data_IF_231032598037
#
_entry.id   IF_231032598037
#
_cell.length_a   1.000
_cell.length_b   1.000
_cell.length_c   1.000
_cell.angle_alpha   90.00
_cell.angle_beta   90.00
_cell.angle_gamma   90.00
#
_symmetry.space_group_name_H-M   'P 1'
#
loop_
_entity.id
_entity.type
_entity.pdbx_description
1 polymer ?
#
# COMPACT_ATOMS: atom_id res chain seq x y z
N UNK A 1 -14.60 15.36 -15.31
CA UNK A 1 -14.24 14.07 -14.29
C UNK A 1 -14.40 14.28 -13.18
N UNK A 2 -15.19 14.35 -12.40
CA UNK A 2 -14.90 14.12 -10.85
C UNK A 2 -14.20 12.79 -10.22
N UNK A 3 -13.22 13.13 -9.78
CA UNK A 3 -12.10 12.08 -9.06
C UNK A 3 -12.53 11.75 -7.63
N UNK A 4 -13.08 10.74 -7.09
CA UNK A 4 -13.20 10.66 -5.70
C UNK A 4 -11.92 10.25 -5.03
N UNK A 5 -11.35 11.09 -4.01
CA UNK A 5 -10.03 10.40 -3.71
C UNK A 5 -10.41 10.06 -1.93
N UNK A 6 -9.51 9.13 -1.21
CA UNK A 6 -8.69 8.09 -1.98
C UNK A 6 -8.47 7.55 -3.41
N UNK A 7 -8.06 7.07 -3.80
CA UNK A 7 -7.97 6.08 -5.12
C UNK A 7 -7.13 4.82 -5.01
N UNK A 8 -7.74 3.47 -4.44
CA UNK A 8 -7.21 2.17 -4.42
C UNK A 8 -6.60 1.68 -5.53
N UNK A 9 -5.38 1.45 -5.77
CA UNK A 9 -5.44 0.41 -6.66
C UNK A 9 -4.68 -1.19 -6.18
N UNK A 10 -5.38 -1.89 -6.69
CA UNK A 10 -4.78 -3.60 -6.58
C UNK A 10 -4.65 -4.78 -7.60
N UNK A 11 -3.85 -5.17 -7.10
CA UNK A 11 -3.55 -6.16 -8.26
C UNK A 11 -2.07 -6.84 -7.53
N UNK A 12 -2.07 -7.72 -8.43
CA UNK A 12 -1.00 -8.95 -8.00
C UNK A 12 0.64 -8.05 -7.95
N UNK A 13 1.68 -8.45 -7.32
CA UNK A 13 3.05 -7.96 -7.58
C UNK A 13 3.35 -8.10 -8.72
N UNK A 14 4.07 -7.14 -9.56
CA UNK A 14 4.84 -7.14 -10.66
C UNK A 14 3.72 -6.77 -12.06
N UNK A 15 2.27 -6.33 -11.97
CA UNK A 15 1.43 -6.20 -12.82
C UNK A 15 1.02 -5.21 -13.06
N UNK A 16 1.99 -3.77 -13.05
CA UNK A 16 2.82 -2.46 -13.46
C UNK A 16 1.85 -1.34 -12.00
N UNK A 17 1.27 -1.81 -11.60
CA UNK A 17 0.77 -0.86 -10.34
C UNK A 17 1.27 0.25 -9.60
N UNK A 18 2.75 -0.04 -9.48
CA UNK A 18 3.04 0.78 -8.75
C UNK A 18 3.30 2.13 -10.26
N UNK A 19 3.49 1.53 -11.38
CA UNK A 19 4.26 2.65 -12.30
C UNK A 19 2.48 3.45 -12.20
N UNK A 20 1.68 3.06 -12.89
CA UNK A 20 0.44 3.35 -12.88
C UNK A 20 0.22 4.49 -11.48
N UNK A 21 0.23 3.64 -10.24
CA UNK A 21 -0.06 4.69 -9.40
C UNK A 21 0.71 5.99 -9.13
N UNK A 22 2.01 5.73 -9.93
CA UNK A 22 2.77 7.33 -9.54
C UNK A 22 2.21 7.99 -10.94
N UNK A 23 2.29 7.23 -12.04
CA UNK A 23 1.45 8.04 -13.19
C UNK A 23 0.32 9.21 -12.89
N UNK A 24 -0.45 8.35 -11.86
CA UNK A 24 -2.03 8.46 -11.45
C UNK A 24 -2.15 9.71 -10.61
N UNK A 25 -0.86 9.37 -9.51
CA UNK A 25 -0.56 10.74 -8.54
C UNK A 25 -0.21 11.69 -9.45
N UNK A 26 0.84 11.77 -9.81
CA UNK A 26 1.42 12.77 -10.80
C UNK A 26 0.47 13.38 -11.40
N UNK A 27 -0.56 13.16 -12.70
CA UNK A 27 -1.78 13.74 -12.69
C UNK A 27 -2.58 14.43 -12.10
N UNK A 28 -2.89 13.55 -10.72
CA UNK A 28 -4.10 14.09 -9.86
C UNK A 28 -3.05 15.27 -9.03
N UNK A 29 -2.11 15.40 -9.01
CA UNK A 29 -1.05 16.44 -8.37
C UNK A 29 -1.50 15.96 -6.16
N UNK A 30 -1.48 14.47 -6.29
CA UNK A 30 -1.58 14.15 -4.78
C UNK A 30 -0.24 12.79 -4.85
N UNK A 31 -0.01 12.57 -3.43
CA UNK A 31 1.15 11.48 -3.29
C UNK A 31 0.31 10.51 -3.81
N UNK A 32 1.61 9.83 -3.80
CA UNK A 32 1.45 7.98 -3.65
C UNK A 32 2.11 7.42 -2.87
N UNK A 33 0.73 6.56 -1.96
CA UNK A 33 1.07 5.65 -1.64
C UNK A 33 1.40 4.11 -1.71
N UNK A 34 2.56 3.43 -1.47
CA UNK A 34 2.45 2.28 -1.55
C UNK A 34 2.41 1.66 -0.06
N UNK A 35 1.42 0.73 0.08
CA UNK A 35 0.98 0.05 1.53
C UNK A 35 2.09 -0.69 2.34
N UNK A 36 2.68 -1.62 1.37
CA UNK A 36 4.09 -2.69 1.53
C UNK A 36 5.31 -1.18 2.07
N UNK A 37 5.51 -0.55 1.38
CA UNK A 37 6.51 0.31 1.45
C UNK A 37 6.46 0.88 2.98
N UNK A 38 5.29 1.52 3.15
CA UNK A 38 4.75 2.36 4.22
C UNK A 38 4.84 1.50 5.28
N UNK A 39 4.53 0.03 5.53
CA UNK A 39 4.86 -0.97 6.45
C UNK A 39 6.32 -0.88 6.88
N UNK A 40 7.20 -0.90 5.91
CA UNK A 40 8.75 -1.11 5.88
C UNK A 40 9.37 0.34 6.74
N UNK A 41 8.76 0.94 6.05
CA UNK A 41 9.19 2.79 6.75
C UNK A 41 8.60 2.57 8.10
N UNK A 42 7.85 2.52 8.92
CA UNK A 42 6.95 2.57 10.13
C UNK A 42 7.78 1.40 10.93
N UNK A 43 7.91 0.09 10.33
CA UNK A 43 8.57 -1.14 10.87
C UNK A 43 10.54 -0.49 11.13
N UNK A 44 10.60 -0.52 10.43
CA UNK A 44 12.31 -0.16 10.25
C UNK A 44 12.91 -1.82 9.83
N UNK A 45 12.17 -2.39 9.05
CA UNK A 45 11.95 -4.08 8.65
C UNK A 45 11.90 -4.19 6.97
N UNK A 46 12.33 -5.10 6.89
CA UNK A 46 11.53 -5.58 5.83
C UNK A 46 10.79 -6.55 6.01
N UNK A 47 9.97 -6.57 5.04
CA UNK A 47 8.18 -7.76 4.96
C UNK A 47 9.10 -9.16 5.55
N UNK A 48 10.11 -9.33 4.95
CA UNK A 48 10.14 -10.78 5.07
C UNK A 48 10.49 -11.03 6.33
N UNK A 49 11.45 -10.00 7.19
CA UNK A 49 12.01 -10.12 8.22
C UNK A 49 10.70 -10.17 9.34
N UNK A 50 9.59 -9.34 8.55
CA UNK A 50 7.99 -9.50 9.70
C UNK A 50 7.80 -10.40 10.25
N UNK A 51 7.71 -11.18 8.72
CA UNK A 51 6.80 -12.85 8.53
C UNK A 51 8.09 -13.71 9.32
N UNK A 52 9.51 -13.67 9.38
CA UNK A 52 9.93 -14.62 9.65
C UNK A 52 10.00 -14.51 11.15
N UNK A 53 9.93 -13.13 11.95
CA UNK A 53 9.88 -13.28 13.11
C UNK A 53 8.95 -12.87 13.97
N UNK A 54 7.68 -12.14 13.40
CA UNK A 54 6.45 -11.95 14.25
C UNK A 54 5.42 -12.72 13.47
N UNK A 55 5.56 -13.20 12.20
CA UNK A 55 4.46 -13.91 11.95
C UNK A 55 3.71 -13.29 10.93
N UNK A 56 2.26 -14.17 10.19
CA UNK A 56 1.48 -13.69 9.52
C UNK A 56 0.62 -12.85 10.49
N UNK A 57 0.05 -13.20 11.30
CA UNK A 57 -1.11 -12.55 11.89
C UNK A 57 -0.34 -11.29 12.41
N UNK A 58 0.58 -11.15 12.96
CA UNK A 58 1.37 -9.78 13.17
C UNK A 58 1.22 -8.80 12.26
N UNK A 59 1.73 -9.22 10.66
CA UNK A 59 1.68 -8.93 9.35
C UNK A 59 0.26 -7.55 9.15
N UNK A 60 -0.73 -8.92 9.35
CA UNK A 60 -2.06 -8.15 8.96
C UNK A 60 -2.41 -7.30 9.53
N UNK A 61 -2.25 -7.20 11.21
CA UNK A 61 -2.46 -6.22 11.96
C UNK A 61 -1.66 -4.79 11.15
N UNK A 62 -0.36 -5.18 10.98
CA UNK A 62 0.13 -3.98 10.24
C UNK A 62 -0.38 -3.42 9.27
N UNK A 63 -0.47 -4.57 8.18
CA UNK A 63 -1.44 -4.46 6.68
C UNK A 63 -2.31 -3.13 7.04
N UNK A 64 -3.09 -4.20 8.19
CA UNK A 64 -4.78 -3.05 8.30
C UNK A 64 -4.55 -1.53 8.68
N UNK A 65 -3.53 -1.64 9.65
CA UNK A 65 -2.85 -0.30 10.36
C UNK A 65 -2.46 0.49 9.11
N UNK A 66 -1.96 0.22 8.27
CA UNK A 66 -1.28 0.93 7.25
C UNK A 66 -2.09 1.44 5.98
N UNK A 67 -3.25 0.96 5.73
CA UNK A 67 -4.37 0.85 4.43
C UNK A 67 -4.94 1.94 5.29
N UNK A 68 -5.22 1.50 6.53
CA UNK A 68 -6.57 2.73 7.44
C UNK A 68 -5.97 4.37 6.60
N UNK A 69 -4.77 4.31 7.78
CA UNK A 69 -3.81 5.75 7.97
C UNK A 69 -3.72 6.04 6.27
N UNK A 70 -3.13 5.25 5.34
CA UNK A 70 -3.22 5.70 4.36
C UNK A 70 -4.36 6.26 3.70
N UNK A 71 -5.92 5.71 4.07
CA UNK A 71 -7.07 6.09 3.50
C UNK A 71 -7.56 7.78 3.76
N UNK A 72 -7.30 7.88 5.23
CA UNK A 72 -7.05 9.01 5.86
C UNK A 72 -6.66 10.54 4.90
N UNK A 73 -6.18 10.78 3.90
CA UNK A 73 -5.33 11.51 3.13
C UNK A 73 -6.05 11.92 1.43
N UNK A 74 -5.92 12.28 0.96
CA UNK A 74 -6.19 12.53 -0.44
C UNK A 74 -4.97 12.28 -1.32
N UNK A 75 -5.08 10.56 -1.83
CA UNK A 75 -3.66 10.01 -2.36
C UNK A 75 -4.37 8.90 -3.18
N UNK A 76 -3.44 8.59 -4.04
CA UNK A 76 -3.69 7.13 -4.56
C UNK A 76 -2.57 6.44 -4.10
N UNK A 77 -3.62 5.31 -3.63
CA UNK A 77 -3.03 4.17 -2.71
C UNK A 77 -2.45 2.96 -3.71
N UNK A 78 -1.49 2.41 -3.17
CA UNK A 78 -1.24 0.75 -4.61
C UNK A 78 -1.01 -0.09 -3.29
N UNK A 79 -1.92 -1.27 -2.53
CA UNK A 79 -1.97 -2.00 -2.22
C UNK A 79 -0.68 -3.03 -2.27
N UNK A 80 -0.18 -3.40 -1.37
CA UNK A 80 0.93 -4.55 -1.58
C UNK A 80 0.79 -5.40 -1.74
N UNK A 81 1.78 -6.36 -2.41
CA UNK A 81 1.26 -7.65 -2.70
C UNK A 81 1.19 -8.44 -1.88
N UNK A 82 1.60 -8.33 -0.11
CA UNK A 82 0.64 -9.26 0.89
C UNK A 82 -0.09 -8.77 1.00
N UNK A 83 -0.88 -7.59 0.71
CA UNK A 83 -2.36 -7.07 1.00
C UNK A 83 -3.16 -7.73 -0.29
N UNK A 84 -3.28 -7.40 -1.49
CA UNK A 84 -3.56 -8.54 -2.88
C UNK A 84 -3.66 -9.67 -2.83
N UNK A 85 -2.83 -10.20 -2.01
CA UNK A 85 -3.03 -12.04 -1.74
C UNK A 85 -3.32 -12.70 -0.74
N UNK A 86 -4.27 -11.72 0.06
CA UNK A 86 -4.77 -12.30 1.10
C UNK A 86 -6.24 -12.45 0.50
N UNK A 87 -6.16 -13.72 0.99
CA UNK A 87 -7.76 -14.68 0.26
C UNK A 87 -9.08 -13.89 1.33
#
# INVERSE_FOLDING_TARGET
>A
MIVALPIVLVGLPGAGKSKVGHLLAERLGVPHIDTDALIVEREGRAISDIFATDGEAAFRVMETAAVAHALTGHAVISLGGGAAATP
#
